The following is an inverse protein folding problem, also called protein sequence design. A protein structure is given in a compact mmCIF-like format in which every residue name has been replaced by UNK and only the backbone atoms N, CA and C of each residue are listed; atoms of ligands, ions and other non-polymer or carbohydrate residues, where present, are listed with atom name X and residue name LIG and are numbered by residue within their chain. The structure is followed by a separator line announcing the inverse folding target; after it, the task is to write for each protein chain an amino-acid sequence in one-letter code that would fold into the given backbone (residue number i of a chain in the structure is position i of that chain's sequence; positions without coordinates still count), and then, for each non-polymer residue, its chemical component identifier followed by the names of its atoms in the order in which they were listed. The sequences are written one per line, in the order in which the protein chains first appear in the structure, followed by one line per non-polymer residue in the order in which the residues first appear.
data_IF_019135981798
#
_entry.id   IF_019135981798
#
_cell.length_a   1.000
_cell.length_b   1.000
_cell.length_c   1.000
_cell.angle_alpha   90.00
_cell.angle_beta   90.00
_cell.angle_gamma   90.00
#
_symmetry.space_group_name_H-M   'P 1'
#
loop_
_entity.id
_entity.type
_entity.pdbx_description
1 polymer ?
#
# COMPACT_ATOMS: atom_id res chain seq x y z
N UNK A 1 1.13 19.77 13.04
CA UNK A 1 -0.08 19.57 13.73
C UNK A 1 -0.94 20.71 14.10
N UNK A 2 -1.20 21.21 12.64
CA UNK A 2 -2.20 22.16 12.45
C UNK A 2 -3.73 22.22 11.94
N UNK A 3 -3.60 21.38 10.27
CA UNK A 3 -4.59 21.56 9.68
C UNK A 3 -5.34 20.29 10.05
N UNK A 4 -4.79 18.97 10.22
CA UNK A 4 -5.60 17.74 10.97
C UNK A 4 -4.98 17.37 11.44
N UNK A 5 -5.11 17.05 13.11
CA UNK A 5 -4.74 16.69 14.08
C UNK A 5 -4.75 15.40 14.73
N UNK A 6 -4.23 14.40 14.84
CA UNK A 6 -4.57 12.88 15.65
C UNK A 6 -6.28 12.75 16.07
N UNK A 7 -6.48 11.71 15.79
CA UNK A 7 -7.85 11.50 16.59
C UNK A 7 -7.82 10.00 17.11
N UNK A 8 -7.88 9.71 18.14
CA UNK A 8 -7.69 8.26 18.74
C UNK A 8 -8.51 7.39 18.55
N UNK A 9 -8.56 6.53 18.13
CA UNK A 9 -9.60 5.63 17.69
C UNK A 9 -9.34 4.14 18.60
N UNK A 10 -8.27 3.69 18.62
CA UNK A 10 -8.02 2.67 19.40
C UNK A 10 -6.82 1.63 19.53
N UNK A 11 -7.09 0.71 20.15
CA UNK A 11 -5.63 -0.24 20.31
C UNK A 11 -5.60 -1.35 19.53
N UNK A 12 -4.12 -1.76 19.12
CA UNK A 12 -4.21 -2.89 18.65
C UNK A 12 -2.31 -3.10 19.21
N UNK A 13 -2.99 -4.83 19.56
CA UNK A 13 -1.96 -5.76 20.45
C UNK A 13 -1.55 -6.62 19.45
N UNK A 14 -0.49 -7.57 19.36
CA UNK A 14 -0.01 -8.36 19.22
C UNK A 14 0.54 -9.43 20.40
N UNK A 15 -0.48 -10.31 20.54
CA UNK A 15 -0.27 -11.51 21.51
C UNK A 15 -0.27 -12.79 21.42
N UNK A 16 -0.16 -13.24 20.24
CA UNK A 16 -0.08 -14.52 19.58
C UNK A 16 0.71 -14.70 18.44
N UNK A 17 2.12 -15.86 18.97
CA UNK A 17 2.33 -16.00 17.77
C UNK A 17 1.98 -17.13 16.73
N UNK A 18 2.62 -17.39 15.72
CA UNK A 18 1.99 -18.29 14.66
C UNK A 18 2.41 -19.68 15.01
N UNK A 19 2.14 -20.29 15.07
CA UNK A 19 2.27 -21.96 15.39
C UNK A 19 3.34 -22.45 14.33
N UNK A 20 3.10 -22.24 12.85
CA UNK A 20 3.66 -22.28 11.51
C UNK A 20 3.86 -21.18 10.84
N UNK A 21 4.55 -20.83 11.06
CA UNK A 21 5.97 -19.87 9.91
C UNK A 21 5.00 -19.99 8.60
N UNK A 22 5.45 -20.84 7.90
CA UNK A 22 5.22 -21.30 6.10
C UNK A 22 3.44 -20.88 6.16
N UNK A 23 2.43 -21.69 6.67
CA UNK A 23 1.25 -21.63 7.07
C UNK A 23 0.49 -20.06 7.10
N UNK A 24 0.77 -19.28 8.13
CA UNK A 24 0.31 -18.48 8.68
C UNK A 24 1.12 -16.93 8.65
N UNK A 25 2.40 -16.95 8.07
CA UNK A 25 3.19 -15.90 7.76
C UNK A 25 3.64 -16.01 6.40
N UNK A 26 4.16 -16.97 6.17
CA UNK A 26 4.49 -17.14 4.56
C UNK A 26 3.46 -16.88 3.48
N UNK A 27 2.35 -18.08 3.47
CA UNK A 27 0.58 -17.73 3.00
C UNK A 27 -0.02 -16.86 2.86
N UNK A 28 0.08 -15.73 4.15
CA UNK A 28 -0.45 -14.42 4.38
C UNK A 28 -0.45 -13.63 3.09
N UNK A 29 -1.90 -13.05 2.70
CA UNK A 29 -2.14 -12.63 1.58
C UNK A 29 -3.11 -11.22 2.17
N UNK A 30 -2.22 -9.83 2.11
CA UNK A 30 -2.93 -8.63 1.87
C UNK A 30 -3.44 -7.52 0.79
N UNK A 31 -4.63 -7.33 0.86
CA UNK A 31 -4.59 -6.90 -0.47
C UNK A 31 -5.44 -5.55 -0.21
N UNK A 32 -5.11 -4.29 -0.75
CA UNK A 32 -6.01 -3.16 -0.56
C UNK A 32 -6.95 -2.75 -0.85
N UNK A 33 -7.75 -4.03 -1.96
CA UNK A 33 -9.26 -3.96 -2.33
C UNK A 33 -10.01 -4.87 -1.10
N UNK A 34 -9.37 -5.87 0.04
CA UNK A 34 -10.30 -5.91 0.61
C UNK A 34 -10.51 -5.12 1.87
N UNK A 35 -11.55 -4.54 1.17
CA UNK A 35 -12.21 -3.11 2.26
C UNK A 35 -13.55 -3.57 2.78
N UNK A 36 -14.43 -2.95 3.45
CA UNK A 36 -15.01 -3.23 4.72
C UNK A 36 -16.52 -2.04 4.39
N UNK A 37 -17.73 -1.83 4.23
CA UNK A 37 -18.53 -0.59 4.33
C UNK A 37 -18.21 0.16 5.05
N UNK A 38 -17.81 1.31 4.90
CA UNK A 38 -17.63 2.41 5.81
C UNK A 38 -16.35 3.07 5.47
N UNK A 39 -15.19 2.10 4.71
CA UNK A 39 -14.09 2.90 4.31
C UNK A 39 -13.84 2.62 2.81
N UNK A 40 -13.80 3.53 2.07
CA UNK A 40 -13.76 3.35 0.91
C UNK A 40 -12.37 3.74 0.38
N UNK A 41 -12.40 4.04 -0.84
CA UNK A 41 -10.65 4.56 -1.69
C UNK A 41 -10.91 6.01 -2.41
N UNK A 42 -9.44 6.24 -2.10
CA UNK A 42 -9.16 7.70 -2.59
C UNK A 42 -8.43 7.73 -4.33
N UNK A 43 -8.42 8.74 -4.87
CA UNK A 43 -7.72 8.61 -6.65
C UNK A 43 -6.58 8.59 -6.42
N UNK A 44 -5.61 8.15 -5.27
CA UNK A 44 -3.96 8.35 -5.42
C UNK A 44 -3.41 7.47 -6.33
N UNK A 45 -2.88 7.72 -7.71
CA UNK A 45 -3.08 7.05 -8.66
C UNK A 45 -1.52 5.68 -7.83
N UNK A 46 -1.00 5.50 -6.58
CA UNK A 46 -0.36 4.87 -5.91
C UNK A 46 -1.23 3.54 -5.99
N UNK A 47 -2.37 4.52 -4.90
CA UNK A 47 -3.73 3.27 -4.35
C UNK A 47 -3.95 2.44 -5.29
N UNK A 48 -4.48 3.03 -6.70
CA UNK A 48 -5.70 2.86 -7.73
C UNK A 48 -4.70 1.19 -8.41
N UNK A 49 -3.18 1.56 -8.18
CA UNK A 49 -2.78 0.67 -8.94
C UNK A 49 -2.59 -0.82 -7.90
N UNK A 50 -2.34 -0.79 -6.77
CA UNK A 50 -2.29 -1.77 -5.69
C UNK A 50 -4.03 -2.48 -5.43
N UNK A 51 -4.63 -1.60 -5.88
CA UNK A 51 -6.14 -2.34 -5.81
C UNK A 51 -6.17 -3.52 -6.59
N UNK A 52 -5.59 -3.55 -7.47
CA UNK A 52 -5.40 -4.48 -7.99
C UNK A 52 -4.35 -5.33 -8.31
N UNK A 53 -3.07 -4.84 -7.66
CA UNK A 53 -1.83 -5.71 -8.27
C UNK A 53 -1.79 -7.02 -7.16
N UNK A 54 -2.16 -6.23 -5.96
CA UNK A 54 -1.82 -7.56 -4.77
C UNK A 54 -2.78 -8.98 -5.03
N UNK A 55 -3.90 -8.70 -5.20
CA UNK A 55 -4.31 -9.64 -5.68
C UNK A 55 -4.32 -10.32 -7.21
N UNK A 56 -3.89 -10.14 -7.83
CA UNK A 56 -3.14 -10.54 -8.97
C UNK A 56 -2.15 -11.21 -8.36
N UNK A 57 -1.05 -10.68 -8.03
CA UNK A 57 0.24 -11.31 -7.23
C UNK A 57 -0.25 -12.21 -6.39
N UNK A 58 -1.26 -12.37 -5.68
CA UNK A 58 -1.39 -13.37 -4.78
C UNK A 58 -2.27 -14.48 -5.15
N UNK A 59 -3.08 -14.46 -6.73
CA UNK A 59 -3.35 -15.65 -7.32
C UNK A 59 -2.16 -16.36 -7.95
N UNK A 60 -1.00 -16.17 -8.46
CA UNK A 60 0.37 -16.38 -8.76
C UNK A 60 1.12 -16.76 -7.99
N UNK A 61 1.38 -16.02 -6.71
CA UNK A 61 2.34 -16.79 -5.79
C UNK A 61 1.36 -17.78 -4.73
N UNK A 62 0.18 -18.13 -4.71
CA UNK A 62 -0.67 -18.90 -3.67
C UNK A 62 -1.45 -19.63 -4.42
N UNK A 63 -1.60 -19.34 -5.76
CA UNK A 63 -2.96 -19.79 -6.08
C UNK A 63 -4.48 -19.07 -6.67
N UNK A 64 -5.14 -19.61 -7.23
CA UNK A 64 -6.75 -18.74 -7.14
C UNK A 64 -7.04 -19.15 -5.90
N UNK A 65 -7.53 -20.53 -5.74
CA UNK A 65 -8.23 -20.65 -3.96
C UNK A 65 -7.20 -20.08 -2.77
N UNK A 66 -6.73 -19.29 -2.92
CA UNK A 66 -5.61 -18.75 -1.00
C UNK A 66 -6.12 -18.69 -0.48
N UNK A 67 -8.15 -17.85 -1.01
CA UNK A 67 -8.22 -17.55 0.54
C UNK A 67 -9.40 -18.48 1.00
N UNK A 68 -8.87 -19.64 1.06
CA UNK A 68 -9.36 -21.18 1.78
C UNK A 68 -8.26 -21.18 2.61
N UNK A 69 -6.97 -21.02 2.40
CA UNK A 69 -5.78 -20.94 3.63
C UNK A 69 -6.27 -20.05 4.86
N UNK A 70 -6.28 -21.04 5.75
CA UNK A 70 -6.48 -20.49 7.29
C UNK A 70 -6.62 -19.10 7.56
N UNK A 71 -4.86 -18.18 7.46
CA UNK A 71 -4.91 -17.33 7.85
C UNK A 71 -5.25 -15.67 6.60
N UNK A 72 -5.48 -16.49 5.75
CA UNK A 72 -6.71 -15.31 4.74
C UNK A 72 -8.03 -15.82 4.83
N UNK A 73 -8.69 -16.45 5.12
CA UNK A 73 -10.01 -16.80 5.28
C UNK A 73 -10.56 -15.91 6.29
N UNK A 74 -11.83 -15.72 5.37
CA UNK A 74 -12.55 -14.13 6.59
C UNK A 74 -13.31 -15.49 7.82
N UNK A 75 -13.44 -14.40 8.54
CA UNK A 75 -14.23 -14.86 10.09
C UNK A 75 -16.10 -14.53 9.83
N UNK A 76 -16.19 -14.28 8.83
CA UNK A 76 -17.95 -13.92 8.85
C UNK A 76 -18.32 -14.52 7.21
N UNK A 77 -19.55 -14.80 6.99
CA UNK A 77 -20.15 -15.43 6.22
C UNK A 77 -19.47 -15.45 4.53
N UNK A 78 -19.43 -16.03 3.43
CA UNK A 78 -18.55 -15.51 2.45
C UNK A 78 -19.84 -16.32 1.10
N UNK A 79 -19.85 -15.81 0.15
CA UNK A 79 -20.68 -16.42 -0.86
C UNK A 79 -20.70 -15.69 -1.82
N UNK A 80 -19.46 -16.20 -2.59
CA UNK A 80 -18.61 -15.22 -3.39
C UNK A 80 -18.82 -15.77 -4.95
N UNK A 81 -19.49 -17.34 -5.25
CA UNK A 81 -20.15 -18.03 -6.40
C UNK A 81 -18.59 -18.12 -7.19
N UNK A 82 -17.25 -17.98 -6.55
CA UNK A 82 -16.09 -18.51 -7.23
C UNK A 82 -16.21 -20.20 -7.21
N UNK A 83 -15.68 -20.92 -8.37
CA UNK A 83 -16.19 -22.07 -8.49
C UNK A 83 -14.30 -22.40 -9.04
N UNK A 84 -14.44 -23.57 -8.78
CA UNK A 84 -13.67 -24.56 -9.30
C UNK A 84 -12.10 -24.01 -8.89
N UNK A 85 -10.97 -24.65 -9.72
CA UNK A 85 -9.71 -24.31 -9.70
C UNK A 85 -8.76 -24.35 -8.94
N UNK A 86 -7.67 -25.03 -9.16
CA UNK A 86 -6.63 -25.62 -8.24
C UNK A 86 -6.57 -25.12 -6.60
N UNK A 87 -6.57 -26.54 -6.15
CA UNK A 87 -6.81 -26.77 -4.67
C UNK A 87 -8.08 -26.66 -4.29
N UNK A 88 -9.47 -27.01 -5.04
CA UNK A 88 -10.37 -26.43 -4.51
C UNK A 88 -10.83 -27.38 -3.33
N UNK A 89 -10.98 -27.18 -1.84
CA UNK A 89 -11.28 -28.10 -0.56
C UNK A 89 -12.20 -27.49 0.22
N UNK A 90 -12.95 -26.43 0.14
CA UNK A 90 -14.32 -26.10 0.55
C UNK A 90 -15.49 -26.56 0.06
N UNK A 91 -15.63 -27.35 -0.68
CA UNK A 91 -16.90 -28.29 -1.30
C UNK A 91 -17.53 -27.80 -2.11
N UNK A 92 -16.95 -26.47 -2.94
CA UNK A 92 -17.12 -25.96 -4.37
C UNK A 92 -18.57 -25.51 -4.15
N UNK A 93 -19.37 -24.74 -2.95
CA UNK A 93 -20.47 -24.42 -3.12
C UNK A 93 -21.79 -25.60 -3.44
N UNK A 94 -20.97 -27.11 -3.93
CA UNK A 94 -21.90 -27.73 -3.91
C UNK A 94 -22.79 -28.34 -5.63
N UNK A 95 -23.67 -28.77 -5.32
CA UNK A 95 -24.49 -28.50 -6.58
C UNK A 95 -25.40 -27.13 -6.59
N UNK A 96 -25.22 -25.99 -6.05
CA UNK A 96 -26.00 -24.93 -5.71
C UNK A 96 -25.63 -24.16 -7.24
N UNK A 97 -26.76 -23.60 -8.12
CA UNK A 97 -26.66 -23.34 -9.08
C UNK A 97 -25.73 -21.68 -9.28
N UNK A 98 -24.80 -21.72 -10.23
CA UNK A 98 -23.57 -21.07 -10.73
C UNK A 98 -23.27 -19.63 -11.53
N UNK A 99 -24.91 -19.17 -11.71
CA UNK A 99 -25.09 -17.78 -12.27
C UNK A 99 -26.23 -17.24 -11.58
N UNK A 100 -25.85 -15.46 -11.81
CA UNK A 100 -27.19 -14.52 -11.46
C UNK A 100 -27.11 -14.15 -13.31
N UNK A 101 -28.36 -13.46 -13.42
CA UNK A 101 -29.97 -13.71 -12.19
C UNK A 101 -30.19 -14.81 -12.68
N UNK A 102 -30.78 -15.41 -11.73
CA UNK A 102 -31.91 -16.70 -11.36
C UNK A 102 -32.93 -16.71 -10.45
N UNK A 103 -34.04 -17.66 -11.06
CA UNK A 103 -34.97 -17.50 -10.78
C UNK A 103 -35.33 -18.37 -8.99
N UNK A 104 -33.96 -18.48 -8.44
CA UNK A 104 -34.08 -19.52 -7.11
C UNK A 104 -33.36 -18.61 -5.90
N UNK A 105 -33.35 -17.22 -6.20
CA UNK A 105 -33.00 -16.14 -5.19
C UNK A 105 -31.47 -16.63 -4.83
N UNK A 106 -30.45 -17.04 -5.73
CA UNK A 106 -28.99 -17.12 -5.43
C UNK A 106 -28.44 -16.15 -5.73
N UNK A 107 -27.16 -15.75 -4.95
CA UNK A 107 -26.42 -14.59 -5.49
C UNK A 107 -26.77 -13.64 -5.54
N UNK A 108 -27.74 -13.27 -4.67
CA UNK A 108 -28.54 -11.33 -5.03
C UNK A 108 -27.51 -10.55 -4.44
N UNK A 109 -27.36 -9.35 -5.03
CA UNK A 109 -26.53 -8.16 -4.60
C UNK A 109 -26.99 -7.56 -3.44
N UNK A 110 -26.29 -6.62 -2.51
CA UNK A 110 -26.37 -6.13 -1.55
C UNK A 110 -26.42 -4.38 -1.85
N UNK A 111 -27.38 -4.10 -2.17
CA UNK A 111 -27.66 -2.48 -2.78
C UNK A 111 -27.46 -1.68 -1.05
N UNK A 112 -28.05 -2.04 -0.31
CA UNK A 112 -27.58 -1.13 0.84
C UNK A 112 -26.36 -0.89 1.08
N UNK A 113 -25.16 -1.23 0.80
CA UNK A 113 -23.92 -1.16 0.85
C UNK A 113 -23.09 -0.48 -0.46
N UNK A 114 -23.94 0.17 -1.21
CA UNK A 114 -23.16 1.45 -2.04
C UNK A 114 -22.93 2.51 -1.67
N UNK A 115 -21.66 2.87 -2.80
CA UNK A 115 -20.93 3.60 -2.01
C UNK A 115 -21.53 5.05 -3.04
N UNK A 116 -21.39 6.23 -2.27
CA UNK A 116 -21.69 7.41 -2.50
C UNK A 116 -20.89 7.51 -4.14
N UNK A 117 -21.71 8.47 -5.33
CA UNK A 117 -20.52 9.16 -6.31
C UNK A 117 -19.86 10.15 -6.17
N UNK A 118 -18.31 9.45 -6.40
CA UNK A 118 -17.25 10.58 -6.77
C UNK A 118 -17.35 11.56 -7.66
N UNK A 119 -17.53 12.52 -7.73
CA UNK A 119 -17.86 13.73 -8.65
C UNK A 119 -16.20 13.99 -9.79
N UNK A 120 -15.81 13.94 -11.11
CA UNK A 120 -14.82 14.08 -11.73
C UNK A 120 -14.83 15.11 -12.71
N UNK A 121 -13.57 15.66 -13.12
CA UNK A 121 -13.52 16.63 -13.94
C UNK A 121 -12.28 16.28 -14.77
N UNK A 122 -12.22 16.86 -15.89
CA UNK A 122 -11.25 16.80 -17.24
C UNK A 122 -11.22 16.09 -18.16
N UNK A 123 -10.43 15.45 -19.06
CA UNK A 123 -10.94 14.25 -19.91
C UNK A 123 -9.59 13.27 -19.40
N UNK A 124 -9.97 11.50 -19.71
CA UNK A 124 -9.07 10.61 -19.74
C UNK A 124 -8.04 11.32 -20.78
N UNK A 125 -6.61 11.16 -20.10
CA UNK A 125 -5.19 11.53 -20.60
C UNK A 125 -4.38 11.06 -19.40
N UNK A 126 -2.87 11.13 -20.25
CA UNK A 126 -1.55 10.78 -19.45
C UNK A 126 -1.34 12.30 -18.60
N UNK A 127 -2.33 12.84 -18.02
CA UNK A 127 -1.84 13.97 -16.86
C UNK A 127 -0.22 13.49 -16.28
N UNK A 128 0.36 14.99 -16.48
CA UNK A 128 1.64 15.39 -15.92
C UNK A 128 2.21 15.69 -14.32
N UNK A 129 2.27 14.58 -13.69
CA UNK A 129 2.16 14.52 -12.70
C UNK A 129 2.79 16.01 -11.75
N UNK A 130 4.01 16.09 -12.88
CA UNK A 130 5.13 17.56 -12.28
C UNK A 130 4.38 18.67 -12.76
N UNK A 131 3.64 19.01 -13.76
CA UNK A 131 2.74 20.11 -13.63
C UNK A 131 1.27 20.25 -12.93
N UNK A 132 1.01 19.33 -11.78
CA UNK A 132 0.39 19.23 -11.34
C UNK A 132 0.86 19.44 -9.91
N UNK A 133 1.76 19.19 -9.37
CA UNK A 133 2.56 19.47 -7.87
C UNK A 133 3.97 18.97 -8.49
N UNK A 134 4.75 20.36 -8.30
CA UNK A 134 6.43 20.27 -7.96
C UNK A 134 7.20 20.92 -6.78
N UNK A 135 6.26 20.74 -5.98
CA UNK A 135 6.95 20.79 -4.46
C UNK A 135 7.21 19.28 -3.71
N UNK A 136 8.61 19.21 -4.44
CA UNK A 136 9.16 17.50 -3.74
C UNK A 136 10.00 18.34 -2.66
N UNK A 137 10.55 19.08 -2.20
CA UNK A 137 11.32 19.61 -1.47
C UNK A 137 10.99 20.53 0.12
N UNK A 138 10.17 20.81 -0.06
CA UNK A 138 9.69 21.58 1.27
C UNK A 138 9.37 20.81 2.62
N UNK A 139 8.14 19.17 2.25
CA UNK A 139 8.53 18.42 3.12
C UNK A 139 9.57 17.52 3.93
N UNK A 140 10.72 17.31 2.43
CA UNK A 140 11.69 17.22 3.25
C UNK A 140 12.74 17.53 4.31
N UNK A 141 12.44 18.97 3.56
CA UNK A 141 13.18 20.43 4.43
C UNK A 141 13.12 20.68 5.88
N UNK A 142 11.23 20.99 5.80
CA UNK A 142 10.81 20.77 7.09
C UNK A 142 10.78 19.73 7.81
N UNK A 143 11.08 18.30 7.76
CA UNK A 143 11.38 17.07 8.62
C UNK A 143 12.97 17.32 8.90
N UNK A 144 13.93 17.43 7.93
CA UNK A 144 15.06 18.02 8.57
C UNK A 144 15.93 18.92 9.46
N UNK A 145 14.75 20.09 9.83
CA UNK A 145 14.70 21.38 10.02
C UNK A 145 13.97 20.77 11.66
N UNK A 146 13.30 19.71 12.42
CA UNK A 146 12.62 19.50 13.29
C UNK A 146 14.08 18.16 13.52
N UNK A 147 15.52 18.08 12.85
CA UNK A 147 16.17 16.81 13.34
C UNK A 147 17.35 17.38 14.68
N UNK A 148 17.52 16.96 15.44
CA UNK A 148 18.53 17.95 16.21
C UNK A 148 19.73 17.39 15.53
N UNK A 149 20.82 17.92 16.08
CA UNK A 149 22.32 17.91 15.33
C UNK A 149 22.53 16.03 15.24
N UNK A 150 22.64 15.52 16.17
CA UNK A 150 22.80 14.53 16.40
C UNK A 150 22.34 13.53 15.10
N UNK A 151 20.87 13.70 15.08
CA UNK A 151 20.30 13.15 14.02
C UNK A 151 20.88 13.45 12.61
N UNK A 152 21.09 14.46 12.61
CA UNK A 152 21.32 15.26 11.28
C UNK A 152 22.32 14.60 10.57
N UNK A 153 23.31 14.19 11.99
CA UNK A 153 24.73 13.89 11.58
C UNK A 153 24.66 12.51 11.14
N UNK A 154 23.76 11.08 12.38
CA UNK A 154 22.89 10.15 11.37
C UNK A 154 22.75 10.34 9.94
N UNK A 155 21.58 10.86 9.95
CA UNK A 155 21.20 10.94 8.45
C UNK A 155 22.33 10.95 7.60
N UNK A 156 23.20 12.05 7.27
CA UNK A 156 24.55 12.33 6.73
C UNK A 156 25.24 10.80 6.32
N UNK A 157 25.41 10.17 7.40
CA UNK A 157 26.63 9.32 7.93
C UNK A 157 25.61 8.13 7.07
N UNK A 158 24.64 7.99 7.11
CA UNK A 158 23.75 6.90 7.09
C UNK A 158 23.31 6.80 5.08
N UNK A 159 23.40 8.41 5.04
CA UNK A 159 23.25 8.53 3.22
C UNK A 159 24.32 8.22 2.81
N UNK A 160 25.93 8.88 3.04
CA UNK A 160 27.19 8.70 2.98
C UNK A 160 27.60 7.17 2.25
N UNK A 161 27.16 5.82 3.46
CA UNK A 161 27.78 4.68 3.74
C UNK A 161 26.91 3.97 2.23
N UNK A 162 25.41 4.44 2.48
CA UNK A 162 24.55 3.73 1.28
C UNK A 162 24.75 4.45 -0.04
N UNK A 163 25.47 5.65 -0.29
CA UNK A 163 25.69 5.88 -1.61
C UNK A 163 27.00 5.22 -1.98
N UNK A 164 27.61 4.91 -1.24
CA UNK A 164 29.16 3.62 -1.31
C UNK A 164 29.77 4.53 -2.84
N UNK A 165 30.13 3.44 -3.66
CA UNK A 165 30.44 3.49 -4.74
C UNK A 165 30.07 4.32 -6.50
N UNK A 166 29.12 4.64 -6.00
CA UNK A 166 28.11 5.18 -6.75
C UNK A 166 28.71 6.08 -7.46
N UNK A 167 28.86 5.98 -8.94
CA UNK A 167 29.44 7.11 -9.18
C UNK A 167 29.36 8.72 -9.05
N UNK A 168 30.12 9.71 -9.14
CA UNK A 168 30.35 11.08 -8.95
C UNK A 168 29.15 11.75 -9.01
N UNK A 169 28.86 11.65 -10.62
CA UNK A 169 27.57 12.43 -10.64
C UNK A 169 26.42 12.02 -10.08
N UNK A 170 26.25 11.10 -9.61
CA UNK A 170 24.85 10.51 -8.82
C UNK A 170 24.93 11.08 -7.67
N UNK A 171 26.12 11.15 -6.82
CA UNK A 171 26.17 11.62 -5.57
C UNK A 171 26.32 13.12 -5.71
N UNK A 172 26.99 13.79 -7.01
CA UNK A 172 26.51 16.06 -7.14
C UNK A 172 24.88 15.65 -7.05
N UNK A 173 24.65 14.76 -7.80
CA UNK A 173 22.92 15.15 -8.26
C UNK A 173 21.94 14.53 -7.12
N UNK A 174 22.35 13.74 -6.01
CA UNK A 174 21.89 13.66 -4.84
C UNK A 174 21.76 14.62 -3.60
N UNK A 175 23.30 15.47 -3.80
CA UNK A 175 23.77 16.30 -3.14
C UNK A 175 22.77 18.20 -3.30
N UNK A 176 22.56 17.40 -4.94
CA UNK A 176 22.01 18.93 -5.60
C UNK A 176 20.53 18.96 -4.92
N UNK A 177 19.95 17.69 -5.02
CA UNK A 177 18.50 17.77 -4.46
C UNK A 177 18.08 17.42 -2.76
N UNK A 178 19.27 17.41 -2.29
CA UNK A 178 19.29 17.84 -0.59
C UNK A 178 19.35 18.96 -0.61
N UNK A 179 20.13 19.94 -0.81
CA UNK A 179 20.59 21.54 -0.83
C UNK A 179 18.90 22.04 -1.51
N UNK A 180 18.45 21.59 -2.53
CA UNK A 180 16.96 22.17 -2.64
C UNK A 180 16.11 21.88 -1.45
N UNK A 181 16.05 21.11 -0.63
CA UNK A 181 15.37 20.86 0.91
C UNK A 181 15.70 21.44 1.75
N UNK A 182 17.12 21.78 1.81
CA UNK A 182 17.88 22.79 2.83
C UNK A 182 19.30 23.00 2.24
N UNK A 183 20.15 23.77 2.61
CA UNK A 183 21.17 24.00 2.17
C UNK A 183 22.39 22.92 2.93
N UNK A 184 21.74 23.92 4.63
CA UNK A 184 22.78 22.37 5.72
C UNK A 184 22.58 20.95 5.61
N UNK A 185 21.53 20.53 4.98
CA UNK A 185 21.45 19.34 4.51
C UNK A 185 22.43 18.86 3.45
N UNK A 186 22.38 19.70 2.18
CA UNK A 186 23.43 19.01 1.05
C UNK A 186 24.57 19.51 1.44
N UNK A 187 25.14 20.57 2.62
CA UNK A 187 26.34 20.72 2.91
C UNK A 187 26.66 19.34 3.93
N UNK A 188 26.05 19.11 4.48
CA UNK A 188 26.29 18.09 5.61
C UNK A 188 26.44 16.86 4.55
N UNK A 189 25.53 16.22 3.63
CA UNK A 189 25.91 14.95 3.21
C UNK A 189 27.15 14.89 1.94
N UNK A 190 27.23 16.18 1.62
CA UNK A 190 28.42 16.65 0.68
C UNK A 190 29.64 16.02 1.57
N UNK A 191 29.85 16.84 2.57
CA UNK A 191 30.91 16.39 4.01
C UNK A 191 31.16 15.41 4.18
N UNK A 192 29.78 14.60 4.34
CA UNK A 192 30.19 12.90 4.42
C UNK A 192 30.11 11.86 3.16
N UNK A 193 30.43 12.19 2.21
CA UNK A 193 30.87 11.95 1.13
C UNK A 193 32.02 12.23 0.76
N UNK A 194 32.61 13.29 0.83
CA UNK A 194 34.15 13.71 0.71
C UNK A 194 34.02 14.84 -0.61
N UNK A 195 33.11 15.31 -1.06
CA UNK A 195 32.54 15.77 -1.89
C UNK A 195 32.60 17.63 -1.71
#
# INVERSE_FOLDING_TARGET
KKDYPLIEVGVMELNRNPENFFADVEQSAFAPNNLVPGIGVSPDKMLQARLFAYSDAQRYRLGVNHHQIPVNAARCPVHSNHRDGTMRVDGNYGGTLHYEPNSFGQWQEQPDYREPPLKLRGDADFWNFREDDADYYKQPGDLFRLMKPEQQQVLFENTARAMGDAPEFIKRRHIDNCSKADPAYGAGVAKALGL
#
